data_IF_640904966831
#
_entry.id   IF_640904966831
#
_cell.length_a   1.000
_cell.length_b   1.000
_cell.length_c   1.000
_cell.angle_alpha   90.00
_cell.angle_beta   90.00
_cell.angle_gamma   90.00
#
_symmetry.space_group_name_H-M   'P 1'
#
loop_
_entity.id
_entity.type
_entity.pdbx_description
1 polymer ?
#
# COMPACT_ATOMS: atom_id res chain seq x y z
N UNK A 1 10.42 -11.71 -89.28
CA UNK A 1 10.64 -12.87 -88.32
C UNK A 1 10.33 -12.78 -87.38
N UNK A 2 9.28 -13.02 -86.33
CA UNK A 2 9.19 -12.83 -84.75
C UNK A 2 8.84 -13.85 -84.33
N UNK A 3 10.06 -14.85 -83.05
CA UNK A 3 9.52 -15.75 -82.73
C UNK A 3 8.26 -15.21 -81.35
N UNK A 4 7.02 -16.13 -81.53
CA UNK A 4 6.38 -16.22 -80.42
C UNK A 4 7.04 -16.82 -79.28
N UNK A 5 7.00 -16.17 -78.19
CA UNK A 5 6.95 -16.63 -76.61
C UNK A 5 6.04 -17.23 -75.95
N UNK A 6 5.72 -18.51 -75.61
CA UNK A 6 4.32 -19.00 -75.12
C UNK A 6 4.97 -18.99 -73.61
N UNK A 7 4.15 -18.01 -72.82
CA UNK A 7 4.31 -17.96 -71.16
C UNK A 7 3.68 -19.23 -70.88
N UNK A 8 3.86 -20.12 -70.07
CA UNK A 8 3.13 -21.15 -69.57
C UNK A 8 3.00 -20.38 -67.76
N UNK A 9 1.90 -20.08 -67.55
CA UNK A 9 1.32 -19.76 -66.17
C UNK A 9 0.87 -20.98 -65.34
N UNK A 10 1.69 -21.27 -65.00
CA UNK A 10 1.90 -22.21 -63.53
C UNK A 10 1.05 -21.49 -62.50
N UNK A 11 -0.84 -22.32 -62.05
CA UNK A 11 -0.82 -21.67 -61.19
C UNK A 11 0.00 -22.48 -59.71
N UNK A 12 0.00 -21.92 -59.03
CA UNK A 12 0.55 -21.81 -57.67
C UNK A 12 -1.06 -22.68 -56.43
N UNK A 13 -1.19 -23.45 -55.80
CA UNK A 13 -2.09 -23.60 -54.79
C UNK A 13 -1.86 -22.36 -53.91
N UNK A 14 -2.89 -22.21 -53.39
CA UNK A 14 -3.04 -20.87 -52.38
C UNK A 14 -2.96 -21.85 -51.56
N UNK A 15 -2.37 -22.08 -50.21
CA UNK A 15 -2.50 -23.17 -49.45
C UNK A 15 -3.20 -22.18 -47.90
N UNK A 16 -4.55 -22.19 -48.37
CA UNK A 16 -5.21 -20.99 -46.88
C UNK A 16 -4.49 -21.78 -45.36
N UNK A 17 -3.39 -21.48 -44.54
CA UNK A 17 -3.00 -21.51 -43.43
C UNK A 17 -4.11 -21.07 -42.60
N UNK A 18 -5.12 -21.80 -41.79
CA UNK A 18 -6.27 -21.17 -41.05
C UNK A 18 -5.12 -20.57 -40.05
N UNK A 19 -4.97 -19.48 -39.44
CA UNK A 19 -4.70 -18.67 -38.36
C UNK A 19 -5.44 -19.14 -37.33
N UNK A 20 -5.48 -20.30 -36.43
CA UNK A 20 -6.21 -20.57 -34.82
C UNK A 20 -5.65 -19.27 -34.02
N UNK A 21 -6.38 -18.16 -34.01
CA UNK A 21 -6.28 -17.25 -32.89
C UNK A 21 -6.52 -18.09 -31.38
N UNK A 22 -5.28 -18.01 -30.70
CA UNK A 22 -5.65 -18.57 -29.64
C UNK A 22 -5.87 -16.74 -28.93
N UNK A 23 -7.18 -16.83 -28.33
CA UNK A 23 -7.77 -15.82 -27.74
C UNK A 23 -7.04 -16.13 -25.97
N UNK A 24 -5.99 -15.67 -25.70
CA UNK A 24 -5.60 -15.47 -24.22
C UNK A 24 -6.31 -14.80 -23.18
N UNK A 25 -6.83 -15.81 -22.36
CA UNK A 25 -7.78 -15.35 -21.24
C UNK A 25 -7.55 -13.73 -20.84
N UNK A 26 -8.17 -12.63 -20.95
CA UNK A 26 -7.50 -11.02 -20.19
C UNK A 26 -7.91 -11.66 -18.63
N UNK A 27 -6.88 -11.92 -17.83
CA UNK A 27 -7.13 -12.07 -16.21
C UNK A 27 -8.27 -10.53 -16.07
N UNK A 28 -9.19 -10.13 -15.80
CA UNK A 28 -9.81 -8.98 -14.96
C UNK A 28 -9.27 -9.10 -13.42
N UNK A 29 -8.14 -7.91 -13.22
CA UNK A 29 -8.08 -7.56 -12.01
C UNK A 29 -8.97 -6.78 -11.58
N UNK A 30 -9.37 -6.92 -10.54
CA UNK A 30 -10.58 -6.49 -9.74
C UNK A 30 -10.18 -5.42 -9.08
N UNK A 31 -10.47 -4.25 -9.03
CA UNK A 31 -9.77 -2.55 -8.44
C UNK A 31 -9.82 -3.29 -7.29
N UNK A 32 -9.14 -2.97 -6.60
CA UNK A 32 -9.24 -2.82 -4.75
C UNK A 32 -10.14 -2.31 -4.59
N UNK A 33 -11.46 -2.42 -3.77
CA UNK A 33 -12.31 -1.91 -3.39
C UNK A 33 -12.35 -0.65 -2.07
N UNK A 34 -11.33 -0.37 -1.76
CA UNK A 34 -10.54 0.64 -0.73
C UNK A 34 -9.19 1.34 -1.57
N UNK A 35 -9.16 2.32 -1.48
CA UNK A 35 -7.94 3.08 -2.22
C UNK A 35 -7.20 3.99 -0.72
N UNK A 36 -6.03 3.39 -0.90
CA UNK A 36 -5.05 4.10 0.38
C UNK A 36 -3.99 5.19 -0.51
N UNK A 37 -3.86 5.93 0.49
CA UNK A 37 -2.86 6.70 0.06
C UNK A 37 -1.47 7.11 1.24
N UNK A 38 -0.35 7.51 1.68
CA UNK A 38 0.32 8.08 2.62
C UNK A 38 1.09 8.85 2.71
N UNK A 39 1.17 9.78 3.53
CA UNK A 39 1.90 10.76 3.17
C UNK A 39 2.38 11.28 4.53
N UNK A 40 3.93 11.57 4.29
CA UNK A 40 4.47 11.67 5.64
C UNK A 40 5.34 13.49 6.03
N UNK A 41 4.95 13.31 6.83
CA UNK A 41 5.57 14.99 7.64
C UNK A 41 6.52 14.77 8.37
N UNK A 42 7.65 15.66 8.82
CA UNK A 42 8.61 15.65 9.66
C UNK A 42 7.80 16.98 10.93
N UNK A 43 7.91 16.29 12.15
CA UNK A 43 7.48 17.35 13.20
C UNK A 43 8.69 18.65 13.12
N UNK A 44 8.76 19.65 13.05
CA UNK A 44 9.36 20.78 13.22
C UNK A 44 8.93 21.52 14.83
N UNK A 45 9.68 21.82 15.64
CA UNK A 45 9.86 22.36 16.81
C UNK A 45 9.74 23.92 16.64
N UNK A 46 9.46 25.31 16.19
CA UNK A 46 9.66 26.40 16.37
C UNK A 46 9.97 27.33 17.42
N UNK A 47 10.98 28.40 17.70
CA UNK A 47 10.48 29.22 18.62
C UNK A 47 9.15 29.49 19.43
N UNK A 48 8.79 29.82 20.41
CA UNK A 48 7.65 29.88 21.09
C UNK A 48 6.57 28.57 21.17
N UNK A 49 7.08 27.47 21.01
CA UNK A 49 6.53 25.78 21.15
C UNK A 49 6.10 25.51 19.83
N UNK A 50 5.87 26.36 18.84
CA UNK A 50 4.37 26.14 17.76
C UNK A 50 5.47 24.39 17.06
N UNK A 51 4.47 23.94 16.97
CA UNK A 51 4.74 22.45 16.01
C UNK A 51 4.17 22.79 14.38
N UNK A 52 5.20 22.74 13.66
CA UNK A 52 4.81 22.90 12.22
C UNK A 52 5.36 21.39 11.57
N UNK A 53 4.19 20.75 10.66
CA UNK A 53 4.24 19.98 10.23
C UNK A 53 4.77 20.22 8.38
N UNK A 54 6.37 19.90 7.94
CA UNK A 54 6.66 20.07 7.07
C UNK A 54 7.02 18.65 6.08
N UNK A 55 7.04 18.83 4.81
CA UNK A 55 7.13 17.57 4.02
C UNK A 55 8.21 16.68 4.49
N UNK A 56 8.54 15.67 3.90
CA UNK A 56 9.41 14.85 4.98
C UNK A 56 10.71 14.69 3.73
N UNK A 57 11.43 15.89 3.24
CA UNK A 57 12.59 15.40 2.12
C UNK A 57 13.78 15.50 2.91
N UNK A 58 14.52 15.75 4.11
CA UNK A 58 15.47 15.80 4.36
C UNK A 58 15.40 15.49 6.33
N UNK A 59 15.19 14.15 6.80
CA UNK A 59 15.34 13.27 7.57
C UNK A 59 16.39 13.02 8.34
N UNK A 60 16.58 13.57 9.84
CA UNK A 60 17.90 13.38 10.82
C UNK A 60 17.17 12.39 11.57
N UNK A 61 18.26 11.65 12.30
CA UNK A 61 17.90 10.78 13.32
C UNK A 61 17.36 11.70 14.60
N UNK A 62 16.18 11.22 15.24
CA UNK A 62 15.31 11.92 16.08
C UNK A 62 14.48 12.57 15.40
N UNK A 63 14.34 12.75 14.52
CA UNK A 63 13.22 13.40 13.87
C UNK A 63 11.72 12.57 14.16
N UNK A 64 11.16 13.18 14.27
CA UNK A 64 9.66 12.71 14.57
C UNK A 64 8.79 13.09 13.17
N UNK A 65 8.41 11.78 13.02
CA UNK A 65 7.11 11.82 11.59
C UNK A 65 6.41 11.84 11.86
N UNK A 66 5.18 11.87 11.41
CA UNK A 66 3.73 12.20 11.25
C UNK A 66 3.16 11.57 9.88
N UNK A 67 3.28 9.97 9.67
CA UNK A 67 1.97 9.49 9.02
C UNK A 67 0.91 10.04 8.62
N UNK A 68 0.08 10.12 7.49
CA UNK A 68 -1.22 10.45 7.63
C UNK A 68 -1.75 9.34 6.23
N UNK A 69 -2.56 8.11 6.59
CA UNK A 69 -2.67 7.26 6.10
C UNK A 69 -4.73 7.77 5.81
N UNK A 70 -4.67 8.04 4.01
CA UNK A 70 -5.97 8.01 3.99
C UNK A 70 -6.71 7.38 2.92
N UNK A 71 -8.01 7.17 3.07
CA UNK A 71 -8.04 5.92 2.51
C UNK A 71 -9.75 6.41 2.17
N UNK A 72 -10.02 5.83 0.80
CA UNK A 72 -11.25 6.04 0.00
C UNK A 72 -12.01 4.51 -0.52
N UNK A 73 -13.12 4.82 -0.18
CA UNK A 73 -13.88 3.46 -0.56
C UNK A 73 -14.46 3.82 -1.74
N UNK A 74 -14.52 3.33 -2.61
CA UNK A 74 -14.95 2.91 -4.16
C UNK A 74 -16.69 2.05 -3.95
N UNK A 75 -17.04 1.25 -3.39
CA UNK A 75 -18.34 0.50 -3.08
C UNK A 75 -17.96 -0.32 -1.69
N UNK A 76 -19.66 -0.42 -1.10
CA UNK A 76 -19.82 -1.86 -0.06
C UNK A 76 -19.74 -0.78 0.99
N UNK A 77 -20.20 -1.33 2.01
CA UNK A 77 -20.77 -0.77 3.54
C UNK A 77 -19.96 -1.38 4.61
N UNK A 78 -19.32 -2.57 4.41
CA UNK A 78 -18.88 -3.38 5.76
C UNK A 78 -17.49 -2.48 6.12
N UNK A 79 -17.29 -2.88 7.58
CA UNK A 79 -15.92 -2.35 8.01
C UNK A 79 -15.04 -3.01 6.82
N UNK A 80 -13.53 -2.50 7.10
CA UNK A 80 -12.65 -3.18 6.65
C UNK A 80 -11.44 -2.92 8.10
N UNK A 81 -10.39 -3.85 7.38
CA UNK A 81 -8.92 -3.81 8.24
C UNK A 81 -7.65 -2.92 7.31
N UNK A 82 -7.36 -2.30 8.44
CA UNK A 82 -5.95 -1.17 7.46
C UNK A 82 -4.85 -1.89 8.31
N UNK A 83 -3.98 -2.15 7.82
CA UNK A 83 -2.73 -2.91 7.94
C UNK A 83 -1.88 -2.40 7.19
N UNK A 84 -0.23 -1.41 8.20
CA UNK A 84 0.35 -0.70 7.40
C UNK A 84 1.78 -1.01 7.74
N UNK A 85 2.90 -1.85 7.12
CA UNK A 85 4.07 -1.99 7.60
C UNK A 85 4.96 -0.66 8.15
N UNK A 86 5.73 -1.44 9.22
CA UNK A 86 6.59 0.12 9.76
C UNK A 86 7.84 0.21 8.73
N UNK A 87 8.58 1.47 8.58
CA UNK A 87 10.03 0.95 7.83
C UNK A 87 10.89 0.96 8.92
N UNK A 88 11.97 -0.28 8.32
CA UNK A 88 13.39 0.15 9.61
C UNK A 88 13.76 0.56 10.03
N UNK A 89 13.70 1.85 9.28
CA UNK A 89 14.35 3.42 9.49
C UNK A 89 14.03 4.49 10.62
N UNK A 90 12.41 3.80 11.54
CA UNK A 90 11.95 4.18 11.78
C UNK A 90 11.45 3.68 13.36
N UNK A 91 10.84 3.56 14.55
CA UNK A 91 10.17 2.82 15.26
C UNK A 91 8.83 3.67 15.85
N UNK A 92 7.99 2.64 16.27
CA UNK A 92 6.70 3.80 16.79
C UNK A 92 7.02 4.37 18.05
N UNK A 93 6.10 5.38 18.03
CA UNK A 93 5.77 5.95 18.97
C UNK A 93 4.75 6.00 19.53
N UNK A 94 3.62 6.90 18.56
CA UNK A 94 1.80 6.58 19.01
C UNK A 94 0.72 6.32 17.89
N UNK A 95 -0.20 6.26 17.75
CA UNK A 95 -1.15 6.74 17.07
C UNK A 95 -1.80 7.78 17.36
N UNK A 96 -2.67 8.19 16.78
CA UNK A 96 -4.15 9.09 16.77
C UNK A 96 -5.37 8.20 17.32
N UNK A 97 -5.45 6.75 16.73
CA UNK A 97 -6.42 6.23 17.15
C UNK A 97 -6.48 5.25 18.53
N UNK A 98 -7.48 4.92 19.36
CA UNK A 98 -7.14 4.38 20.38
C UNK A 98 -7.25 2.69 20.60
N UNK A 99 -7.91 2.97 18.77
CA UNK A 99 -7.95 0.98 18.55
C UNK A 99 -6.85 0.58 17.77
N UNK A 100 -5.81 0.95 17.58
CA UNK A 100 -4.25 0.07 17.04
C UNK A 100 -4.04 -0.72 17.12
N UNK A 101 -3.63 -2.04 16.69
CA UNK A 101 -3.09 -3.03 17.08
C UNK A 101 -1.59 -2.85 16.41
N UNK A 102 -0.52 -3.63 17.37
CA UNK A 102 0.55 -2.99 16.44
C UNK A 102 0.88 -5.15 16.78
N UNK A 103 2.05 -5.02 15.83
CA UNK A 103 2.90 -6.17 15.58
C UNK A 103 4.27 -6.38 15.92
N UNK A 104 4.92 -7.00 17.03
CA UNK A 104 6.43 -7.10 16.74
C UNK A 104 7.24 -8.29 15.94
N UNK A 105 6.24 -9.27 15.01
CA UNK A 105 6.69 -10.61 14.60
C UNK A 105 6.45 -10.76 13.06
N UNK A 106 6.19 -9.28 12.35
CA UNK A 106 6.34 -9.21 11.20
C UNK A 106 4.68 -9.40 10.47
N UNK A 107 3.97 -9.34 11.19
CA UNK A 107 1.94 -9.24 11.28
C UNK A 107 1.81 -10.46 11.59
N UNK A 108 2.50 -11.32 12.34
CA UNK A 108 2.23 -13.12 12.44
C UNK A 108 1.02 -13.01 13.73
N UNK A 109 1.48 -11.97 14.88
CA UNK A 109 0.60 -12.15 16.14
C UNK A 109 0.12 -9.96 16.28
N UNK A 110 -0.99 -9.99 17.08
CA UNK A 110 -1.29 -8.82 16.88
C UNK A 110 -2.22 -8.27 18.58
N UNK A 111 -1.56 -7.26 18.86
CA UNK A 111 -2.25 -7.05 20.07
C UNK A 111 -1.98 -5.25 20.89
N UNK A 112 -2.30 -5.03 21.81
CA UNK A 112 -1.75 -3.90 22.16
C UNK A 112 -0.43 -3.64 22.63
N UNK A 113 0.92 -3.04 22.90
CA UNK A 113 1.92 -3.42 22.36
C UNK A 113 2.69 -3.68 24.01
N UNK A 114 1.61 -3.03 24.92
CA UNK A 114 1.90 -3.48 26.56
C UNK A 114 1.42 -5.11 26.71
N UNK A 115 0.98 -5.39 25.88
CA UNK A 115 0.34 -7.10 25.95
C UNK A 115 1.66 -8.16 24.99
N UNK A 116 2.53 -7.61 24.42
CA UNK A 116 3.02 -8.20 23.09
C UNK A 116 4.37 -8.43 23.80
N UNK A 117 4.90 -9.86 23.74
CA UNK A 117 6.44 -10.50 24.43
C UNK A 117 7.18 -10.29 22.95
N UNK A 118 8.19 -9.85 23.56
CA UNK A 118 9.47 -11.42 22.53
C UNK A 118 10.40 -12.16 23.86
N UNK A 119 10.35 -12.98 23.21
CA UNK A 119 10.96 -14.07 24.39
C UNK A 119 10.29 -13.53 26.30
N UNK A 120 10.85 -13.33 26.69
CA UNK A 120 10.57 -12.98 28.20
C UNK A 120 10.60 -11.54 28.43
N UNK A 121 10.69 -10.84 27.80
CA UNK A 121 10.09 -9.53 28.04
C UNK A 121 9.17 -8.92 27.19
N UNK A 122 8.50 -7.75 28.24
CA UNK A 122 7.38 -6.89 26.85
C UNK A 122 8.13 -6.48 26.26
N UNK A 123 7.07 -5.86 25.17
CA UNK A 123 7.81 -5.30 23.31
C UNK A 123 7.68 -3.89 23.96
N UNK A 124 8.53 -3.06 23.29
CA UNK A 124 8.90 -1.82 23.53
C UNK A 124 8.38 -1.29 21.87
N UNK A 125 8.64 0.00 21.84
CA UNK A 125 7.91 0.88 20.69
C UNK A 125 9.07 0.59 19.55
N UNK A 126 10.34 0.31 19.97
CA UNK A 126 11.24 0.28 18.77
C UNK A 126 11.26 -1.27 18.69
N UNK A 127 10.18 -2.21 18.38
CA UNK A 127 10.08 -3.67 18.20
C UNK A 127 8.97 -3.93 17.40
N UNK A 128 8.11 -2.66 17.25
CA UNK A 128 7.02 -2.64 16.47
C UNK A 128 7.64 -2.79 14.71
N UNK A 129 6.69 -3.33 14.09
CA UNK A 129 7.23 -3.55 12.69
C UNK A 129 5.86 -3.60 11.90
N UNK A 130 4.99 -3.64 12.31
CA UNK A 130 3.43 -3.11 11.80
C UNK A 130 2.39 -2.99 12.47
N UNK A 131 1.56 -2.06 12.13
CA UNK A 131 0.07 -1.17 12.37
C UNK A 131 -1.27 -1.77 12.21
N UNK A 132 -2.09 -1.51 12.84
CA UNK A 132 -3.52 -2.49 12.62
C UNK A 132 -4.47 -1.33 12.87
N UNK A 133 -5.18 -0.88 12.09
CA UNK A 133 -6.47 -0.02 12.63
C UNK A 133 -7.93 -0.87 12.06
N UNK A 134 -9.13 -1.36 12.62
CA UNK A 134 -10.38 -1.48 12.15
C UNK A 134 -10.98 -0.30 12.00
N UNK A 135 -11.11 -0.21 10.49
CA UNK A 135 -12.62 0.53 10.17
C UNK A 135 -13.88 0.35 10.29
N UNK A 136 -14.47 0.64 11.30
CA UNK A 136 -16.14 0.20 11.56
C UNK A 136 -16.89 0.42 10.52
N UNK A 137 -17.77 -0.24 10.48
CA UNK A 137 -18.97 0.15 9.08
C UNK A 137 -19.27 1.18 9.16
N UNK A 138 -19.13 1.97 9.96
CA UNK A 138 -20.36 3.30 9.99
C UNK A 138 -19.32 4.32 9.62
N UNK A 139 -17.79 3.96 10.13
CA UNK A 139 -16.89 5.02 9.44
C UNK A 139 -16.63 4.86 7.96
N UNK A 140 -16.68 3.55 7.81
CA UNK A 140 -16.80 3.17 6.30
C UNK A 140 -17.58 3.63 5.20
N UNK A 141 -19.09 3.74 6.10
CA UNK A 141 -20.00 4.09 5.17
C UNK A 141 -19.76 5.80 5.08
N UNK A 142 -19.19 6.31 5.26
CA UNK A 142 -18.56 7.92 4.98
C UNK A 142 -17.98 7.81 3.72
N UNK A 143 -17.50 6.80 2.99
CA UNK A 143 -16.96 7.09 1.77
C UNK A 143 -15.40 6.85 1.63
N UNK A 144 -14.46 8.13 2.97
CA UNK A 144 -13.08 8.32 2.71
C UNK A 144 -12.93 8.53 4.11
N UNK A 145 -11.71 8.10 4.76
CA UNK A 145 -10.93 8.79 6.31
C UNK A 145 -9.65 9.05 6.05
N UNK A 146 -9.26 8.89 7.51
CA UNK A 146 -7.74 9.08 7.54
C UNK A 146 -7.30 9.17 9.00
N UNK A 147 -6.09 8.12 9.16
CA UNK A 147 -5.80 7.69 10.61
C UNK A 147 -4.05 8.44 10.63
N UNK A 148 -3.51 8.48 11.10
CA UNK A 148 -2.52 9.36 11.79
C UNK A 148 -1.89 8.74 13.20
N UNK A 149 -0.95 8.48 12.83
CA UNK A 149 0.75 7.70 13.44
C UNK A 149 1.68 8.47 13.70
N UNK A 150 2.50 8.03 14.62
CA UNK A 150 4.35 9.27 14.66
C UNK A 150 4.79 7.80 14.91
N UNK A 151 6.03 8.21 14.27
CA UNK A 151 7.36 7.35 14.30
C UNK A 151 8.59 8.13 14.67
N UNK A 152 9.82 7.44 14.96
CA UNK A 152 11.02 8.34 14.98
C UNK A 152 11.93 8.27 14.25
N UNK A 153 12.48 8.91 13.72
CA UNK A 153 13.95 8.12 12.77
C UNK A 153 14.94 7.55 13.92
N UNK A 154 15.31 6.62 13.78
CA UNK A 154 16.67 5.65 14.16
C UNK A 154 17.65 5.81 13.53
#
# INVERSE_FOLDING_TARGET
>A
MGKLAIVTIRRCPVRLAGILALAAPVVAVAAPLVALDSTVFVERIRPGAVRLLEPARQLKRGDRLVYVVSWQRKAGGAGFTLTNPLPRAVYYQRSAADDELVSVDGGKRWGKLEALRIGARIATPEDVTHLRWRVAPSAAAKGAGRITYSAIVR
#
